data_IF_135151439663
#
_entry.id   IF_135151439663
#
_cell.length_a   1.000
_cell.length_b   1.000
_cell.length_c   1.000
_cell.angle_alpha   90.00
_cell.angle_beta   90.00
_cell.angle_gamma   90.00
#
_symmetry.space_group_name_H-M   'P 1'
#
loop_
_entity.id
_entity.type
_entity.pdbx_description
1 polymer ?
#
# COMPACT_ATOMS: atom_id res chain seq x y z
N UNK A 1 -17.91 -37.02 12.63
CA UNK A 1 -18.07 -35.31 12.85
C UNK A 1 -18.13 -35.10 11.76
N UNK A 2 -19.40 -34.13 11.68
CA UNK A 2 -19.08 -32.84 11.21
C UNK A 2 -18.45 -31.78 11.83
N UNK A 3 -17.04 -31.18 10.79
CA UNK A 3 -16.67 -29.99 11.17
C UNK A 3 -17.43 -29.33 11.47
N UNK A 4 -17.94 -28.07 12.32
CA UNK A 4 -18.34 -27.29 12.03
C UNK A 4 -17.44 -25.90 12.01
N UNK A 5 -17.61 -25.58 10.44
CA UNK A 5 -16.87 -24.33 10.24
C UNK A 5 -17.60 -22.83 10.64
N UNK A 6 -17.32 -22.94 11.66
CA UNK A 6 -17.40 -21.15 12.09
C UNK A 6 -17.26 -20.04 11.20
N UNK A 7 -18.23 -19.91 10.65
CA UNK A 7 -17.80 -18.92 9.62
C UNK A 7 -17.51 -17.45 10.42
N UNK A 8 -15.83 -17.83 10.49
CA UNK A 8 -15.65 -16.61 11.06
C UNK A 8 -15.71 -15.13 10.36
N UNK A 9 -16.37 -14.22 10.67
CA UNK A 9 -17.24 -12.53 10.58
C UNK A 9 -15.85 -12.19 9.99
N UNK A 10 -16.03 -11.41 9.19
CA UNK A 10 -14.69 -10.51 8.36
C UNK A 10 -14.68 -8.97 9.58
N UNK A 11 -13.47 -8.73 10.14
CA UNK A 11 -13.38 -7.83 10.94
C UNK A 11 -13.23 -6.63 10.02
N UNK A 12 -12.96 -6.61 9.05
CA UNK A 12 -12.74 -5.65 7.46
C UNK A 12 -13.01 -5.90 6.51
N UNK A 13 -13.61 -4.96 5.82
CA UNK A 13 -15.01 -4.65 4.42
C UNK A 13 -13.64 -6.04 3.18
N UNK A 14 -12.49 -5.52 3.81
CA UNK A 14 -11.61 -5.76 2.46
C UNK A 14 -11.08 -7.51 2.39
N UNK A 15 -11.30 -7.86 3.44
CA UNK A 15 -10.84 -9.58 3.70
C UNK A 15 -12.30 -10.32 2.58
N UNK A 16 -13.33 -9.37 2.83
CA UNK A 16 -14.44 -10.42 1.66
C UNK A 16 -13.91 -9.74 0.02
N UNK A 17 -13.69 -8.89 0.08
CA UNK A 17 -13.32 -8.32 -1.21
C UNK A 17 -12.40 -9.70 -1.76
N UNK A 18 -11.94 -10.34 -2.74
CA UNK A 18 -11.63 -10.97 -3.30
C UNK A 18 -9.70 -10.29 -3.94
N UNK A 19 -9.65 -9.26 -4.62
CA UNK A 19 -9.26 -8.56 -4.73
C UNK A 19 -8.02 -8.35 -3.86
N UNK A 20 -8.88 -7.36 -2.64
CA UNK A 20 -8.04 -6.43 -1.72
C UNK A 20 -7.24 -7.47 -0.66
N UNK A 21 -8.02 -8.27 -0.64
CA UNK A 21 -7.92 -9.60 0.55
C UNK A 21 -6.61 -10.63 -0.10
N UNK A 22 -6.20 -10.51 -0.87
CA UNK A 22 -4.92 -10.74 -1.98
C UNK A 22 -3.51 -10.28 -1.43
N UNK A 23 -3.78 -8.94 -0.49
CA UNK A 23 -2.93 -8.18 -0.16
C UNK A 23 -2.57 -8.38 1.33
N UNK A 24 -3.61 -9.21 1.75
CA UNK A 24 -2.96 -9.51 3.33
C UNK A 24 -2.73 -10.97 3.35
N UNK A 25 -2.70 -11.59 2.26
CA UNK A 25 -2.77 -13.13 2.78
C UNK A 25 -0.79 -12.99 2.00
N UNK A 26 -0.29 -14.14 2.68
CA UNK A 26 1.36 -14.15 3.27
C UNK A 26 1.84 -14.90 2.21
N UNK A 27 1.35 -15.65 1.12
CA UNK A 27 1.42 -16.60 -0.01
C UNK A 27 1.44 -16.00 -1.50
N UNK A 28 0.96 -14.42 -1.70
CA UNK A 28 1.13 -13.73 -2.64
C UNK A 28 2.88 -12.86 -3.02
N UNK A 29 2.98 -12.63 -1.42
CA UNK A 29 4.34 -11.89 -1.79
C UNK A 29 5.61 -12.02 -2.19
N UNK A 30 5.67 -13.90 -2.09
CA UNK A 30 6.92 -14.33 -3.25
C UNK A 30 6.88 -13.95 -4.41
N UNK A 31 5.86 -14.14 -5.08
CA UNK A 31 5.56 -13.26 -6.68
C UNK A 31 5.55 -11.86 -7.01
N UNK A 32 5.11 -11.14 -5.75
CA UNK A 32 5.66 -9.93 -5.71
C UNK A 32 7.06 -9.30 -5.98
N UNK A 33 7.54 -10.06 -4.75
CA UNK A 33 9.03 -9.93 -4.69
C UNK A 33 10.06 -10.63 -6.10
N UNK A 34 9.32 -11.47 -7.45
CA UNK A 34 9.91 -11.74 -8.40
C UNK A 34 9.46 -10.67 -9.43
N UNK A 35 7.79 -10.01 -9.36
CA UNK A 35 7.53 -9.44 -10.48
C UNK A 35 8.83 -8.06 -10.16
N UNK A 36 8.68 -7.90 -9.05
CA UNK A 36 9.32 -6.36 -8.64
C UNK A 36 10.88 -6.04 -8.59
N UNK A 37 11.84 -7.07 -8.57
CA UNK A 37 12.86 -7.68 -8.87
C UNK A 37 12.99 -7.59 -10.26
N UNK A 38 12.38 -8.16 -10.86
CA UNK A 38 12.38 -8.41 -12.50
C UNK A 38 12.03 -6.98 -13.13
N UNK A 39 11.17 -6.29 -12.90
CA UNK A 39 11.05 -5.26 -13.00
C UNK A 39 12.25 -4.44 -13.06
N UNK A 40 12.20 -3.84 -12.00
CA UNK A 40 14.00 -2.97 -11.64
C UNK A 40 14.96 -3.04 -12.58
N UNK A 41 15.50 -4.67 -12.83
CA UNK A 41 16.44 -5.10 -14.10
C UNK A 41 16.44 -5.06 -15.32
N UNK A 42 14.93 -4.99 -15.57
CA UNK A 42 14.64 -4.46 -17.03
C UNK A 42 14.55 -3.10 -16.93
N UNK A 43 14.45 -2.22 -16.05
CA UNK A 43 14.47 -0.37 -16.42
C UNK A 43 15.91 -0.42 -15.73
N UNK A 44 16.65 -0.68 -15.22
CA UNK A 44 17.71 -0.68 -15.39
C UNK A 44 18.73 -0.83 -16.44
N UNK A 45 18.67 -1.93 -17.48
CA UNK A 45 18.92 -2.31 -18.84
C UNK A 45 18.70 -0.91 -19.51
N UNK A 46 17.63 0.05 -19.68
CA UNK A 46 16.94 0.93 -20.54
C UNK A 46 17.68 2.40 -19.84
N UNK A 47 18.85 2.20 -18.56
CA UNK A 47 19.08 3.47 -18.03
C UNK A 47 17.77 4.51 -17.27
N UNK A 48 17.09 3.19 -16.86
CA UNK A 48 15.57 4.08 -16.42
C UNK A 48 15.90 3.44 -14.99
N UNK A 49 15.34 4.62 -14.37
CA UNK A 49 14.89 4.39 -12.32
C UNK A 49 13.41 3.72 -12.35
N UNK A 50 13.26 2.84 -11.17
CA UNK A 50 11.98 2.46 -10.71
C UNK A 50 11.81 2.89 -9.13
N UNK A 51 10.87 4.01 -9.56
CA UNK A 51 10.23 4.00 -8.24
C UNK A 51 9.17 3.43 -7.81
N UNK A 52 8.47 3.26 -6.56
CA UNK A 52 7.11 2.62 -6.03
C UNK A 52 6.52 3.96 -5.35
N UNK A 53 5.25 4.22 -5.65
CA UNK A 53 4.45 4.56 -4.63
C UNK A 53 3.10 4.03 -4.33
N UNK A 54 3.26 4.22 -3.49
CA UNK A 54 2.03 3.44 -2.44
C UNK A 54 1.05 4.75 -2.07
N UNK A 55 -0.51 4.26 -2.32
CA UNK A 55 -1.87 4.42 -2.16
C UNK A 55 -2.44 4.03 -1.13
N UNK A 56 -2.77 4.66 0.18
CA UNK A 56 -3.62 3.73 1.05
C UNK A 56 -4.77 3.84 0.74
N UNK A 57 -5.74 2.82 0.90
CA UNK A 57 -6.86 3.24 1.12
C UNK A 57 -7.37 3.80 1.91
N UNK A 58 -9.03 4.82 1.65
CA UNK A 58 -9.32 5.36 2.68
C UNK A 58 -9.92 4.79 4.40
N UNK A 59 -10.38 3.34 3.94
CA UNK A 59 -10.42 3.05 4.99
C UNK A 59 -9.18 2.44 6.46
N UNK A 60 -8.28 2.52 5.83
CA UNK A 60 -6.90 2.27 6.74
C UNK A 60 -6.21 3.40 7.07
N UNK A 61 -6.75 4.92 6.65
CA UNK A 61 -6.28 5.84 7.42
C UNK A 61 -7.50 6.15 8.05
N UNK A 62 -8.01 5.60 8.44
CA UNK A 62 -9.09 5.93 9.61
C UNK A 62 -8.81 4.85 11.19
N UNK A 63 -7.55 4.47 10.78
CA UNK A 63 -7.06 3.71 11.93
C UNK A 63 -5.62 4.73 12.25
N UNK A 64 -5.33 4.77 13.88
CA UNK A 64 -4.19 5.64 14.43
C UNK A 64 -3.21 4.42 14.33
N UNK A 65 -2.16 4.77 14.51
CA UNK A 65 -0.79 3.69 15.07
C UNK A 65 -0.82 3.26 16.67
N UNK A 66 -2.00 3.63 17.49
CA UNK A 66 -2.42 3.07 18.10
C UNK A 66 -3.64 1.94 18.60
N UNK A 67 -4.06 1.56 16.95
CA UNK A 67 -5.07 0.81 16.69
C UNK A 67 -4.79 -1.00 16.95
N UNK A 68 -5.16 -1.59 18.06
CA UNK A 68 -5.17 -2.91 18.24
C UNK A 68 -4.24 -3.94 16.91
N UNK A 69 -4.99 -4.08 16.06
CA UNK A 69 -4.39 -4.56 14.69
C UNK A 69 -3.81 -3.52 13.60
N UNK A 70 -3.17 -2.59 13.94
CA UNK A 70 -2.29 -1.66 13.59
C UNK A 70 -2.00 -2.42 12.31
N UNK A 71 -0.43 -3.11 12.66
CA UNK A 71 0.34 -3.86 11.64
C UNK A 71 -0.17 -4.87 10.53
N UNK A 72 -1.63 -5.14 11.30
CA UNK A 72 -2.59 -5.98 10.18
C UNK A 72 -2.89 -5.03 9.01
N UNK A 73 -3.53 -3.47 9.24
CA UNK A 73 -4.14 -2.65 8.68
C UNK A 73 -3.21 -2.32 7.91
N UNK A 74 -1.86 -2.59 8.18
CA UNK A 74 -0.70 -1.24 7.10
C UNK A 74 -0.14 -2.81 6.49
N UNK A 75 -0.21 -3.95 6.42
CA UNK A 75 0.48 -4.58 6.10
C UNK A 75 0.81 -5.07 4.76
N UNK A 76 0.08 -4.43 3.90
CA UNK A 76 0.40 -4.41 2.15
C UNK A 76 1.39 -3.21 2.36
N UNK A 77 0.94 -1.99 2.78
CA UNK A 77 2.24 -1.33 2.68
C UNK A 77 3.64 -1.74 3.53
N UNK A 78 3.62 -2.35 4.26
CA UNK A 78 5.02 -2.68 5.18
C UNK A 78 5.87 -4.07 4.25
N UNK A 79 4.67 -4.30 3.65
CA UNK A 79 5.29 -5.71 2.62
C UNK A 79 5.75 -5.07 1.37
N UNK A 80 5.28 -4.21 0.54
CA UNK A 80 5.76 -3.33 -0.32
C UNK A 80 7.04 -2.75 0.15
N UNK A 81 7.11 -1.88 1.06
CA UNK A 81 8.32 -1.15 1.67
C UNK A 81 9.49 -2.32 1.99
N UNK A 82 9.28 -3.37 2.22
CA UNK A 82 10.31 -4.19 2.98
C UNK A 82 10.59 -4.87 1.61
N UNK A 83 10.33 -5.62 0.36
CA UNK A 83 10.62 -5.98 -0.89
C UNK A 83 10.74 -4.64 -2.05
N UNK A 84 10.97 -3.34 -1.93
CA UNK A 84 11.42 -2.26 -2.68
C UNK A 84 12.68 -2.28 -1.81
N UNK A 85 13.10 -2.03 -0.56
CA UNK A 85 14.54 -2.14 0.26
C UNK A 85 15.50 -3.16 -0.08
N UNK A 86 14.86 -4.23 -0.08
CA UNK A 86 15.78 -5.51 -0.53
C UNK A 86 15.94 -5.47 -1.68
N UNK A 87 15.59 -4.61 -2.85
CA UNK A 87 15.92 -4.36 -3.93
C UNK A 87 16.50 -3.28 -4.37
N UNK A 88 17.11 -2.35 -3.48
CA UNK A 88 17.44 -1.15 -3.39
C UNK A 88 16.31 -0.20 -4.44
N UNK A 89 14.95 -0.22 -4.40
CA UNK A 89 13.63 0.64 -4.97
C UNK A 89 13.53 1.58 -3.95
N UNK A 90 13.87 3.28 -5.04
CA UNK A 90 12.78 3.97 -4.07
C UNK A 90 11.80 3.52 -3.60
N UNK A 91 10.97 3.88 -2.67
CA UNK A 91 9.31 3.33 -1.92
C UNK A 91 8.73 4.69 -1.20
N UNK A 92 8.02 5.36 -1.94
CA UNK A 92 7.23 6.26 -1.34
C UNK A 92 6.06 6.01 -0.53
N UNK A 93 5.86 5.61 0.81
CA UNK A 93 4.69 5.51 1.77
C UNK A 93 3.85 7.00 1.89
N UNK A 94 2.34 6.75 1.31
CA UNK A 94 1.34 8.41 1.23
C UNK A 94 0.87 8.08 2.54
N UNK A 95 0.63 6.91 2.90
CA UNK A 95 -0.19 6.35 4.54
C UNK A 95 0.20 7.76 5.96
N UNK A 96 1.57 7.86 5.93
CA UNK A 96 1.75 9.07 7.06
C UNK A 96 1.72 9.94 6.66
N UNK A 97 1.90 10.61 5.52
CA UNK A 97 1.64 11.68 4.49
C UNK A 97 -0.27 12.34 5.06
N UNK A 98 -0.90 11.17 4.41
CA UNK A 98 -2.25 11.05 4.37
C UNK A 98 -2.73 11.11 5.85
N UNK A 99 -2.43 10.74 6.96
CA UNK A 99 -2.75 10.73 8.67
C UNK A 99 -2.54 12.18 9.07
N UNK A 100 -1.74 12.66 8.60
CA UNK A 100 -1.91 13.84 8.81
C UNK A 100 -2.65 15.33 8.25
N UNK A 101 -3.33 14.35 7.58
CA UNK A 101 -4.51 15.83 6.23
C UNK A 101 -5.69 15.81 6.66
N UNK A 102 -6.70 15.11 7.84
CA UNK A 102 -7.87 14.73 7.85
C UNK A 102 -8.58 14.08 6.99
N UNK A 103 -7.88 12.82 6.90
CA UNK A 103 -8.27 11.68 5.85
C UNK A 103 -9.25 11.27 5.12
N UNK A 104 -10.36 11.75 5.76
CA UNK A 104 -11.14 11.45 4.67
C UNK A 104 -12.15 12.70 3.50
N UNK A 105 -11.37 13.58 3.62
CA UNK A 105 -11.42 14.68 2.42
C UNK A 105 -10.63 14.44 1.29
N UNK A 106 -9.64 13.51 1.72
CA UNK A 106 -8.17 12.98 0.54
C UNK A 106 -9.15 12.14 -0.26
N UNK A 107 -10.34 11.71 0.10
CA UNK A 107 -10.94 10.88 -1.02
C UNK A 107 -12.93 11.13 -1.38
N UNK A 108 -12.91 10.66 -2.53
CA UNK A 108 -14.10 11.05 -3.18
C UNK A 108 -15.34 9.63 -2.75
N UNK A 109 -14.94 8.33 -2.85
CA UNK A 109 -15.57 7.08 -2.31
C UNK A 109 -14.33 6.42 -1.53
N UNK A 110 -13.59 6.73 -0.79
CA UNK A 110 -12.57 5.95 -0.20
C UNK A 110 -11.29 5.09 -0.50
N UNK A 111 -11.43 5.10 -1.90
CA UNK A 111 -10.77 3.85 -2.72
C UNK A 111 -9.84 5.47 -3.72
N UNK A 112 -10.98 6.05 -4.28
CA UNK A 112 -10.31 7.19 -5.15
C UNK A 112 -9.97 8.46 -4.46
N UNK A 113 -8.74 9.13 -4.88
CA UNK A 113 -8.49 10.46 -4.51
C UNK A 113 -9.54 11.69 -4.72
N UNK A 114 -9.74 12.55 -3.98
CA UNK A 114 -10.70 13.78 -4.47
C UNK A 114 -9.30 14.71 -5.01
N UNK A 115 -9.70 15.88 -5.80
CA UNK A 115 -9.46 16.58 -6.40
C UNK A 115 -8.01 17.17 -5.64
N UNK A 116 -8.41 17.80 -4.09
CA UNK A 116 -7.34 18.00 -3.11
C UNK A 116 -6.28 16.59 -2.73
N UNK A 117 -6.72 15.43 -2.55
CA UNK A 117 -5.72 14.65 -2.46
C UNK A 117 -5.35 14.17 -3.29
N UNK A 118 -5.37 14.06 -4.90
CA UNK A 118 -4.72 14.34 -5.91
C UNK A 118 -3.39 15.49 -5.80
N UNK A 119 -3.69 16.86 -5.26
CA UNK A 119 -3.13 18.12 -5.36
C UNK A 119 -1.94 17.67 -4.59
N UNK A 120 -2.78 16.85 -3.28
CA UNK A 120 -1.43 16.88 -2.03
C UNK A 120 0.06 15.64 -2.74
N UNK A 121 -0.78 14.75 -2.88
CA UNK A 121 -0.07 13.43 -3.75
C UNK A 121 0.54 14.04 -4.69
N UNK A 122 0.54 14.74 -5.39
CA UNK A 122 1.46 15.30 -6.19
C UNK A 122 2.78 16.17 -5.67
N UNK A 123 2.05 17.03 -5.01
CA UNK A 123 3.71 17.84 -4.23
C UNK A 123 4.81 16.85 -3.44
N UNK A 124 4.03 15.77 -2.86
CA UNK A 124 4.60 14.70 -1.79
C UNK A 124 5.64 14.17 -3.64
N UNK A 125 4.96 13.88 -4.33
CA UNK A 125 5.64 12.46 -4.93
C UNK A 125 6.55 13.43 -5.94
N UNK A 126 6.53 14.50 -6.13
CA UNK A 126 7.52 15.69 -7.10
C UNK A 126 8.83 15.94 -6.07
N UNK A 127 8.50 15.85 -4.67
CA UNK A 127 9.61 16.45 -3.72
C UNK A 127 10.14 14.95 -4.26
N UNK A 128 9.87 13.72 -3.64
CA UNK A 128 10.32 12.48 -3.74
C UNK A 128 11.32 12.19 -4.99
N UNK A 129 10.55 12.34 -6.02
CA UNK A 129 11.36 12.09 -7.40
C UNK A 129 12.45 12.98 -7.26
N UNK A 130 12.34 14.26 -6.93
CA UNK A 130 13.46 14.97 -7.07
C UNK A 130 14.39 14.82 -5.88
N UNK A 131 14.53 14.34 -4.80
CA UNK A 131 15.52 13.74 -4.03
C UNK A 131 16.46 12.00 -4.36
N UNK A 132 15.36 11.74 -5.62
CA UNK A 132 15.87 9.99 -6.26
C UNK A 132 16.22 10.41 -7.50
N UNK A 133 16.17 11.36 -7.83
CA UNK A 133 16.60 10.94 -9.24
C UNK A 133 18.44 11.66 -9.32
#
# INVERSE_FOLDING_TARGET
MKKNNEVKESKYWWEETIDFNTAWKDNTWPEFDKQIREMNKLLKKQSAKLIVVIFPIGSQINYDSEAPDFDYIVKPQGKVTYYCNKHNIPVLDLFTYFQEHNNLSLYEDGLHLSSYGHSLSGEIIEEFILENL
#
